data_IF_021735268148
#
_entry.id   IF_021735268148
#
_cell.length_a   1.000
_cell.length_b   1.000
_cell.length_c   1.000
_cell.angle_alpha   90.00
_cell.angle_beta   90.00
_cell.angle_gamma   90.00
#
_symmetry.space_group_name_H-M   'P 1'
#
loop_
_entity.id
_entity.type
_entity.pdbx_description
1 polymer ?
#
# COMPACT_ATOMS: atom_id res chain seq x y z
N UNK A 1 -5.81 -47.72 -49.49
CA UNK A 1 -4.82 -46.53 -48.47
C UNK A 1 -5.27 -46.52 -46.88
N UNK A 2 -4.87 -47.31 -46.30
CA UNK A 2 -5.07 -47.61 -44.80
C UNK A 2 -3.74 -46.88 -43.98
N UNK A 3 -4.07 -45.56 -43.27
CA UNK A 3 -2.71 -45.30 -42.47
C UNK A 3 -3.17 -45.95 -41.10
N UNK A 4 -2.20 -46.99 -40.31
CA UNK A 4 -2.37 -47.43 -38.95
C UNK A 4 -1.81 -46.45 -38.13
N UNK A 5 -2.94 -45.85 -37.27
CA UNK A 5 -2.74 -45.19 -36.31
C UNK A 5 -2.42 -45.79 -34.90
N UNK A 6 -0.50 -45.12 -34.94
CA UNK A 6 -0.16 -45.83 -33.35
C UNK A 6 -0.70 -44.55 -32.22
N UNK A 7 -1.21 -45.59 -31.48
CA UNK A 7 -1.39 -45.05 -30.24
C UNK A 7 -0.62 -44.34 -29.36
N UNK A 8 -1.08 -43.16 -28.85
CA UNK A 8 0.30 -42.19 -27.82
C UNK A 8 0.01 -42.88 -26.29
N UNK A 9 1.29 -43.12 -25.82
CA UNK A 9 1.41 -44.27 -24.56
C UNK A 9 1.36 -43.02 -23.85
N UNK A 10 0.67 -43.13 -22.41
CA UNK A 10 0.41 -42.27 -21.71
C UNK A 10 1.64 -41.87 -20.83
N UNK A 11 1.93 -41.02 -19.63
CA UNK A 11 2.59 -40.76 -18.63
C UNK A 11 2.53 -41.65 -17.50
N UNK A 12 1.89 -42.50 -17.31
CA UNK A 12 1.88 -43.70 -16.32
C UNK A 12 2.68 -44.82 -16.87
N UNK A 13 2.72 -44.94 -17.87
CA UNK A 13 3.49 -46.06 -18.86
C UNK A 13 4.99 -45.81 -18.67
N UNK A 14 5.47 -44.89 -18.67
CA UNK A 14 6.72 -44.61 -18.63
C UNK A 14 7.18 -44.42 -16.87
N UNK A 15 6.31 -44.42 -16.20
CA UNK A 15 7.05 -44.61 -14.66
C UNK A 15 6.97 -46.07 -14.48
N UNK A 16 6.14 -47.08 -14.65
CA UNK A 16 6.13 -48.41 -14.68
C UNK A 16 7.69 -48.87 -15.43
N UNK A 17 7.98 -48.45 -16.17
CA UNK A 17 9.30 -48.92 -17.07
C UNK A 17 10.15 -48.60 -16.16
N UNK A 18 10.42 -46.90 -15.60
CA UNK A 18 11.30 -46.52 -14.81
C UNK A 18 11.20 -47.18 -13.67
N UNK A 19 10.14 -47.93 -13.24
CA UNK A 19 10.09 -48.44 -11.80
C UNK A 19 10.43 -50.01 -11.40
N UNK A 20 10.64 -50.59 -12.83
CA UNK A 20 10.95 -52.08 -12.98
C UNK A 20 12.64 -52.17 -13.35
N UNK A 21 13.17 -50.52 -13.96
CA UNK A 21 14.45 -50.90 -14.44
C UNK A 21 15.46 -50.77 -13.07
N UNK A 22 14.85 -50.43 -12.13
CA UNK A 22 16.02 -49.84 -10.88
C UNK A 22 15.73 -51.38 -9.83
N UNK A 23 17.19 -51.90 -9.79
CA UNK A 23 17.62 -53.06 -8.75
C UNK A 23 16.50 -52.75 -7.68
N UNK A 24 16.11 -53.63 -7.46
CA UNK A 24 15.13 -53.42 -5.70
C UNK A 24 15.94 -53.24 -4.49
N UNK A 25 17.17 -53.40 -4.63
CA UNK A 25 18.48 -53.24 -3.52
C UNK A 25 18.81 -51.61 -3.65
N UNK A 26 18.65 -50.72 -4.86
CA UNK A 26 18.71 -49.27 -4.51
C UNK A 26 17.35 -48.89 -4.40
N UNK A 27 16.34 -49.05 -4.31
CA UNK A 27 14.83 -48.62 -3.72
C UNK A 27 14.84 -48.61 -2.25
N UNK A 28 15.49 -49.92 -1.81
CA UNK A 28 16.27 -50.03 -0.23
C UNK A 28 17.09 -49.13 0.39
N UNK A 29 17.97 -49.01 -0.79
CA UNK A 29 18.99 -48.09 0.03
C UNK A 29 18.78 -46.93 -0.01
N UNK A 30 17.65 -46.18 -1.18
CA UNK A 30 17.40 -44.57 -1.09
C UNK A 30 16.06 -44.58 0.21
N UNK A 31 15.23 -45.29 0.28
CA UNK A 31 14.20 -45.39 1.48
C UNK A 31 15.52 -45.50 3.29
N UNK A 32 16.41 -46.29 3.44
CA UNK A 32 16.65 -46.33 4.13
C UNK A 32 18.02 -44.92 4.59
N UNK A 33 18.74 -44.32 3.13
CA UNK A 33 19.06 -42.90 3.26
C UNK A 33 18.05 -42.18 3.81
N UNK A 34 16.85 -42.37 3.36
CA UNK A 34 15.70 -41.02 3.76
C UNK A 34 15.28 -41.36 5.00
N UNK A 35 15.06 -42.33 5.44
CA UNK A 35 14.89 -42.62 6.74
C UNK A 35 15.78 -42.66 8.17
N UNK A 36 17.06 -43.11 7.37
CA UNK A 36 18.17 -42.80 8.55
C UNK A 36 18.77 -41.60 8.59
N UNK A 37 19.06 -40.82 7.33
CA UNK A 37 20.08 -39.42 7.59
C UNK A 37 18.82 -38.13 8.00
N UNK A 38 17.27 -38.15 7.58
CA UNK A 38 16.84 -36.95 7.54
C UNK A 38 16.33 -36.68 8.78
N UNK A 39 16.33 -37.96 10.13
CA UNK A 39 15.85 -37.55 11.31
C UNK A 39 17.02 -37.31 11.94
N UNK A 40 18.40 -37.46 11.49
CA UNK A 40 19.43 -37.29 12.18
C UNK A 40 20.17 -36.11 11.97
N UNK A 41 19.78 -35.78 10.80
CA UNK A 41 19.91 -34.28 10.42
C UNK A 41 19.27 -33.33 11.30
N UNK A 42 18.11 -33.35 11.44
CA UNK A 42 16.67 -32.79 12.14
C UNK A 42 17.24 -33.34 13.54
N UNK A 43 17.74 -33.83 14.25
CA UNK A 43 18.20 -33.77 15.90
C UNK A 43 19.37 -33.43 15.77
N UNK A 44 20.45 -33.38 14.69
CA UNK A 44 21.27 -32.93 15.50
C UNK A 44 21.57 -31.00 14.85
N UNK A 45 20.32 -30.51 13.84
CA UNK A 45 20.00 -29.61 14.25
C UNK A 45 19.33 -28.93 15.41
N UNK A 46 18.48 -29.52 15.95
CA UNK A 46 18.00 -29.82 17.30
C UNK A 46 18.62 -29.33 18.60
N UNK A 47 19.88 -30.17 18.57
CA UNK A 47 20.63 -30.29 19.68
C UNK A 47 21.47 -29.36 19.86
N UNK A 48 21.77 -29.02 18.26
CA UNK A 48 22.98 -28.03 18.13
C UNK A 48 22.60 -26.69 18.60
N UNK A 49 20.84 -26.18 18.24
CA UNK A 49 20.22 -24.83 18.52
C UNK A 49 19.72 -25.07 19.72
N UNK A 50 19.62 -26.17 20.77
CA UNK A 50 19.44 -26.09 22.27
C UNK A 50 20.13 -26.58 22.86
N UNK A 51 21.95 -26.76 22.94
CA UNK A 51 22.96 -26.48 23.68
C UNK A 51 23.76 -25.68 23.81
N UNK A 52 23.36 -24.56 23.30
CA UNK A 52 23.77 -22.77 23.34
C UNK A 52 22.91 -21.87 24.00
N UNK A 53 21.95 -22.26 24.34
CA UNK A 53 20.99 -21.55 24.81
C UNK A 53 20.70 -21.24 26.39
N UNK A 54 21.23 -22.25 27.12
CA UNK A 54 20.55 -22.75 28.68
C UNK A 54 21.48 -22.28 30.03
N UNK A 55 22.83 -21.64 29.45
CA UNK A 55 23.41 -21.06 30.78
C UNK A 55 22.98 -19.62 30.76
N UNK A 56 23.26 -19.07 29.60
CA UNK A 56 23.17 -17.61 29.86
C UNK A 56 22.07 -17.01 29.98
N UNK A 57 20.59 -17.52 30.01
CA UNK A 57 19.85 -17.48 30.49
C UNK A 57 19.52 -17.68 31.84
N UNK A 58 19.92 -18.52 32.63
CA UNK A 58 19.85 -18.68 34.35
C UNK A 58 20.65 -17.91 35.24
N UNK A 59 21.55 -17.38 34.26
CA UNK A 59 22.21 -16.15 35.13
C UNK A 59 21.56 -14.95 34.96
N UNK A 60 20.71 -14.66 33.90
CA UNK A 60 19.62 -13.65 33.75
C UNK A 60 18.52 -13.53 34.51
N UNK A 61 18.14 -14.54 35.14
CA UNK A 61 16.74 -14.79 36.32
C UNK A 61 17.40 -14.61 37.32
N UNK A 62 18.89 -14.82 37.89
CA UNK A 62 19.07 -14.44 39.37
C UNK A 62 19.67 -12.95 39.60
N UNK A 63 20.24 -12.19 38.68
CA UNK A 63 20.97 -10.90 38.51
C UNK A 63 19.52 -10.51 37.38
N UNK A 64 19.00 -9.01 38.15
CA UNK A 64 17.75 -8.40 37.58
C UNK A 64 18.47 -7.48 36.46
N UNK A 65 19.10 -7.82 35.69
CA UNK A 65 19.78 -6.68 34.55
C UNK A 65 18.46 -6.88 33.52
N UNK A 66 18.18 -5.45 33.18
CA UNK A 66 17.12 -5.56 32.10
C UNK A 66 17.11 -6.37 30.91
N UNK A 67 16.16 -7.00 30.71
CA UNK A 67 15.65 -7.42 29.56
C UNK A 67 15.50 -6.42 28.13
N UNK A 68 16.68 -6.17 27.93
CA UNK A 68 17.19 -5.54 27.07
C UNK A 68 15.90 -5.46 25.85
N UNK A 69 15.16 -4.44 25.46
CA UNK A 69 14.33 -4.19 24.30
C UNK A 69 14.83 -5.16 23.20
N UNK A 70 13.96 -6.01 22.35
CA UNK A 70 14.68 -6.42 21.25
C UNK A 70 15.35 -5.57 20.36
N UNK A 71 16.45 -5.32 19.81
CA UNK A 71 17.12 -5.00 19.28
C UNK A 71 16.49 -4.02 18.04
N UNK A 72 16.21 -2.77 17.52
CA UNK A 72 15.71 -2.38 16.99
C UNK A 72 15.30 -2.97 15.27
N UNK A 73 14.44 -3.58 15.16
CA UNK A 73 14.45 -4.14 13.63
C UNK A 73 15.37 -3.29 12.68
N UNK A 74 16.44 -4.12 12.26
CA UNK A 74 17.57 -3.77 11.65
C UNK A 74 17.28 -2.57 10.27
N UNK A 75 17.42 -1.35 10.39
CA UNK A 75 17.53 -0.76 9.69
C UNK A 75 16.80 -0.59 8.51
N UNK A 76 15.10 -0.55 8.70
CA UNK A 76 14.03 -0.23 7.80
C UNK A 76 14.62 1.60 7.25
N UNK A 77 15.21 1.31 5.74
CA UNK A 77 15.29 2.77 5.03
C UNK A 77 14.18 3.71 4.61
N UNK A 78 14.33 4.17 5.52
CA UNK A 78 12.98 5.24 4.84
C UNK A 78 13.33 5.95 3.67
N UNK A 79 12.07 5.87 2.51
CA UNK A 79 12.28 6.53 1.18
C UNK A 79 12.99 7.99 2.00
N UNK A 80 14.04 8.77 0.65
CA UNK A 80 14.26 10.28 0.98
C UNK A 80 13.10 11.25 0.80
N UNK A 81 12.14 10.91 -0.02
CA UNK A 81 11.09 11.67 -0.15
C UNK A 81 9.60 11.09 -0.10
N UNK A 82 8.87 12.26 0.20
CA UNK A 82 7.55 12.12 0.83
C UNK A 82 6.47 11.99 -0.31
N UNK A 83 5.50 11.48 -0.78
CA UNK A 83 4.47 11.15 -1.89
C UNK A 83 4.04 12.88 -2.07
N UNK A 84 3.50 13.43 -3.58
CA UNK A 84 3.45 14.68 -3.85
C UNK A 84 2.08 14.55 -4.26
N UNK A 85 1.42 15.55 -3.83
CA UNK A 85 0.43 15.74 -4.80
C UNK A 85 0.64 16.96 -6.28
N UNK A 86 0.33 16.48 -7.27
CA UNK A 86 0.51 17.32 -8.31
C UNK A 86 -0.64 17.40 -9.60
N UNK A 87 -0.74 18.25 -10.49
CA UNK A 87 -1.74 17.82 -11.75
C UNK A 87 -0.74 17.12 -12.68
N UNK A 88 -1.79 16.98 -13.81
CA UNK A 88 -1.15 16.45 -15.27
C UNK A 88 -1.34 17.08 -16.08
N UNK A 89 -0.46 18.00 -16.89
CA UNK A 89 -0.44 18.69 -17.58
C UNK A 89 -1.08 18.14 -18.90
N UNK A 90 -2.55 18.97 -19.39
CA UNK A 90 -3.03 18.24 -20.83
C UNK A 90 -2.56 19.64 -22.15
N UNK A 91 -1.98 19.08 -23.21
CA UNK A 91 -2.55 20.30 -23.93
C UNK A 91 -3.65 19.86 -24.95
N UNK A 92 -4.83 20.55 -24.99
CA UNK A 92 -5.85 20.87 -25.48
C UNK A 92 -5.74 20.22 -27.21
N UNK A 93 -6.46 19.02 -27.25
CA UNK A 93 -6.25 18.79 -29.02
C UNK A 93 -7.64 19.44 -29.64
N UNK A 94 -7.41 19.56 -31.39
CA UNK A 94 -8.36 19.78 -31.79
C UNK A 94 -9.64 18.56 -31.51
N UNK A 95 -11.02 19.20 -31.72
CA UNK A 95 -12.17 18.29 -31.30
C UNK A 95 -12.67 17.70 -29.99
N UNK A 96 -11.18 18.65 -29.23
CA UNK A 96 -11.97 17.97 -27.44
C UNK A 96 -12.74 18.26 -26.92
N UNK A 97 -13.51 17.94 -26.04
CA UNK A 97 -14.43 18.66 -24.74
C UNK A 97 -13.76 17.98 -23.75
N UNK A 98 -14.23 19.12 -22.69
CA UNK A 98 -13.86 18.60 -21.03
C UNK A 98 -14.20 17.31 -20.83
N UNK A 99 -15.51 16.69 -21.12
CA UNK A 99 -16.01 15.48 -20.98
C UNK A 99 -15.32 14.56 -21.13
N UNK A 100 -14.33 14.88 -22.64
CA UNK A 100 -13.75 13.28 -23.39
C UNK A 100 -12.49 13.39 -22.44
N UNK A 101 -12.02 14.89 -22.23
CA UNK A 101 -10.21 15.39 -21.34
C UNK A 101 -10.82 13.94 -19.90
N UNK A 102 -11.82 14.64 -19.34
CA UNK A 102 -11.60 14.02 -17.89
C UNK A 102 -12.46 12.61 -18.58
N UNK A 103 -12.75 12.04 -19.09
CA UNK A 103 -13.56 10.62 -19.44
C UNK A 103 -11.98 9.66 -19.59
N UNK A 104 -11.49 9.99 -20.78
CA UNK A 104 -9.90 9.46 -21.40
C UNK A 104 -9.07 9.62 -20.98
N UNK A 105 -8.58 10.77 -20.38
CA UNK A 105 -7.42 11.15 -19.54
C UNK A 105 -7.30 11.32 -18.52
N UNK A 106 -8.69 11.14 -17.47
CA UNK A 106 -8.60 10.88 -15.94
C UNK A 106 -9.09 9.50 -15.93
N UNK A 107 -9.59 9.31 -16.85
CA UNK A 107 -10.74 8.09 -16.20
C UNK A 107 -11.65 7.66 -15.85
N UNK A 108 -12.07 9.03 -15.72
CA UNK A 108 -13.65 9.29 -14.89
C UNK A 108 -14.83 9.19 -15.93
N UNK A 109 -15.02 8.17 -16.03
CA UNK A 109 -16.26 7.39 -16.50
C UNK A 109 -17.60 8.46 -16.19
N UNK A 110 -17.54 8.48 -15.15
CA UNK A 110 -19.09 9.29 -14.59
C UNK A 110 -19.02 10.95 -15.07
N UNK A 111 -18.01 11.75 -15.43
CA UNK A 111 -17.64 13.25 -15.53
C UNK A 111 -18.76 13.54 -16.28
N UNK A 112 -19.56 12.86 -17.01
CA UNK A 112 -20.75 13.52 -17.92
C UNK A 112 -22.09 13.30 -16.88
N UNK A 113 -22.01 12.77 -15.56
CA UNK A 113 -22.99 12.60 -14.50
C UNK A 113 -23.21 13.92 -13.53
N UNK A 114 -21.93 14.52 -13.35
CA UNK A 114 -21.19 15.66 -12.33
C UNK A 114 -21.44 16.84 -13.51
N UNK A 115 -20.72 16.64 -14.68
CA UNK A 115 -20.66 18.03 -14.80
C UNK A 115 -21.60 17.87 -17.01
N UNK A 116 -23.03 18.72 -16.49
CA UNK A 116 -23.66 18.40 -17.51
C UNK A 116 -24.75 19.81 -17.81
N UNK A 117 -25.16 20.66 -18.75
CA UNK A 117 -25.50 21.53 -19.16
C UNK A 117 -26.80 22.13 -18.31
N UNK A 118 -27.49 20.79 -17.62
CA UNK A 118 -28.42 20.80 -16.69
C UNK A 118 -27.95 21.32 -15.34
N UNK A 119 -26.78 21.16 -14.83
CA UNK A 119 -26.29 21.53 -13.53
C UNK A 119 -25.15 22.89 -14.30
N UNK A 120 -25.61 24.23 -14.51
CA UNK A 120 -25.00 25.28 -14.70
C UNK A 120 -23.50 25.39 -13.69
N UNK A 121 -23.90 25.21 -12.37
CA UNK A 121 -22.89 25.65 -11.29
C UNK A 121 -21.55 24.49 -11.19
N UNK A 122 -22.21 23.39 -11.90
CA UNK A 122 -21.04 22.09 -11.78
C UNK A 122 -20.04 22.69 -12.64
N UNK A 123 -20.48 22.82 -14.43
CA UNK A 123 -19.68 23.55 -15.33
C UNK A 123 -18.93 24.51 -14.96
N UNK A 124 -19.52 25.77 -14.33
CA UNK A 124 -18.62 27.30 -13.65
C UNK A 124 -17.61 26.34 -12.54
N UNK A 125 -17.96 25.71 -11.66
CA UNK A 125 -16.59 25.00 -10.95
C UNK A 125 -15.70 24.38 -11.86
N UNK A 126 -16.09 23.38 -12.76
CA UNK A 126 -15.37 22.70 -13.15
C UNK A 126 -13.82 23.51 -14.07
N UNK A 127 -14.71 25.33 -14.72
CA UNK A 127 -13.86 25.91 -15.28
C UNK A 127 -13.05 26.88 -14.24
N UNK A 128 -13.43 26.94 -13.30
CA UNK A 128 -12.50 27.77 -12.36
C UNK A 128 -10.98 26.72 -12.07
N UNK A 129 -11.65 25.41 -11.89
CA UNK A 129 -10.32 24.06 -11.86
C UNK A 129 -9.77 24.40 -12.92
N UNK A 130 -9.97 23.95 -13.99
CA UNK A 130 -9.40 23.39 -15.42
C UNK A 130 -8.84 25.18 -15.79
N UNK A 131 -9.21 26.15 -15.65
CA UNK A 131 -8.75 27.81 -15.60
C UNK A 131 -8.99 28.18 -17.39
N UNK A 132 -10.44 26.94 -17.26
CA UNK A 132 -10.89 27.47 -19.09
C UNK A 132 -12.10 27.23 -19.28
N UNK A 133 -12.80 27.88 -20.29
CA UNK A 133 -13.93 27.70 -20.44
C UNK A 133 -14.19 26.01 -20.87
N UNK A 134 -15.17 25.19 -20.19
CA UNK A 134 -15.84 23.87 -21.40
C UNK A 134 -16.43 24.25 -22.41
N UNK A 135 -17.39 25.41 -22.67
CA UNK A 135 -17.60 25.53 -23.68
C UNK A 135 -17.06 26.10 -24.94
N UNK A 136 -15.79 26.53 -24.58
CA UNK A 136 -14.92 27.23 -25.84
C UNK A 136 -13.29 27.10 -25.45
N UNK A 137 -12.76 25.49 -25.30
CA UNK A 137 -11.88 24.94 -25.46
C UNK A 137 -10.63 25.68 -26.42
N UNK A 138 -9.51 25.92 -25.98
CA UNK A 138 -8.69 26.90 -26.95
C UNK A 138 -7.53 25.67 -27.29
N UNK A 139 -7.67 25.07 -28.74
CA UNK A 139 -6.54 24.21 -28.90
C UNK A 139 -5.11 24.62 -28.93
N UNK A 140 -4.29 23.78 -28.19
CA UNK A 140 -2.96 23.86 -28.11
C UNK A 140 -2.32 24.73 -26.80
N UNK A 141 -3.44 25.16 -26.07
CA UNK A 141 -4.05 25.84 -24.37
C UNK A 141 -3.39 24.33 -23.30
N UNK A 142 -2.79 24.58 -22.45
CA UNK A 142 -2.19 23.72 -21.57
C UNK A 142 -3.33 23.49 -20.39
N UNK A 143 -4.17 22.66 -20.03
CA UNK A 143 -4.92 22.90 -19.00
C UNK A 143 -4.27 21.63 -17.82
N UNK A 144 -4.04 22.24 -16.19
CA UNK A 144 -4.08 21.48 -15.65
C UNK A 144 -5.24 20.18 -15.23
N UNK A 145 -4.92 18.95 -15.38
CA UNK A 145 -5.74 18.37 -14.68
C UNK A 145 -5.68 17.62 -13.64
N UNK A 146 -6.67 17.06 -12.00
CA UNK A 146 -6.51 16.75 -11.20
C UNK A 146 -6.92 15.52 -10.39
N UNK A 147 -6.14 14.56 -10.92
CA UNK A 147 -6.82 13.39 -9.76
C UNK A 147 -7.85 13.12 -9.02
N UNK A 148 -9.22 12.14 -9.14
CA UNK A 148 -9.74 12.54 -8.34
C UNK A 148 -9.41 11.87 -7.36
N UNK A 149 -9.59 11.82 -5.95
CA UNK A 149 -9.64 11.62 -4.62
C UNK A 149 -8.88 10.03 -4.62
N UNK A 150 -7.66 10.53 -5.13
CA UNK A 150 -6.30 9.49 -5.07
C UNK A 150 -5.82 9.17 -4.11
N UNK A 151 -5.83 7.80 -4.03
CA UNK A 151 -5.17 7.05 -2.91
C UNK A 151 -3.60 7.40 -2.79
N UNK A 152 -3.00 7.28 -1.19
CA UNK A 152 -1.39 7.43 -1.65
C UNK A 152 -0.82 6.08 -0.75
N UNK A 153 0.10 5.84 -1.41
CA UNK A 153 0.73 4.79 -0.52
C UNK A 153 1.56 5.14 0.66
N UNK A 154 1.40 5.28 1.43
CA UNK A 154 2.23 5.32 2.73
C UNK A 154 3.19 3.97 3.54
N UNK A 155 4.52 3.91 3.55
CA UNK A 155 5.22 3.31 4.30
C UNK A 155 6.05 3.84 5.55
N UNK A 156 6.10 3.27 6.44
CA UNK A 156 6.76 4.10 7.77
C UNK A 156 6.47 3.19 8.58
N UNK A 157 7.30 3.84 10.34
CA UNK A 157 6.89 3.75 11.98
C UNK A 157 6.23 4.50 12.07
N UNK A 158 5.12 3.55 13.15
CA UNK A 158 4.37 4.41 14.09
C UNK A 158 5.21 4.92 15.31
N UNK A 159 5.08 6.31 15.63
CA UNK A 159 5.46 7.28 16.02
C UNK A 159 4.66 7.64 17.70
N UNK A 160 3.59 7.56 16.93
CA UNK A 160 2.07 8.04 18.08
C UNK A 160 1.32 7.28 17.38
N UNK A 161 0.10 6.89 18.81
CA UNK A 161 -1.17 6.47 18.81
C UNK A 161 -1.96 7.46 18.96
N UNK A 162 -3.00 7.82 18.74
CA UNK A 162 -4.07 8.41 19.20
C UNK A 162 -5.16 8.06 19.03
N UNK A 163 -6.29 7.32 20.07
CA UNK A 163 -7.61 6.90 20.08
C UNK A 163 -8.61 7.50 20.08
N UNK A 164 -9.45 8.36 19.11
CA UNK A 164 -10.77 8.69 18.56
C UNK A 164 -11.06 8.82 20.06
N UNK A 165 -10.69 9.74 20.87
CA UNK A 165 -11.49 10.03 22.24
C UNK A 165 -13.04 9.83 22.26
N UNK A 166 -13.65 8.64 22.83
CA UNK A 166 -14.49 8.39 23.38
C UNK A 166 -14.60 7.85 25.15
N UNK A 167 -13.51 7.69 25.14
CA UNK A 167 -13.23 7.24 27.23
C UNK A 167 -13.02 8.65 27.42
N UNK A 168 -13.67 8.87 28.18
CA UNK A 168 -14.14 9.98 29.20
C UNK A 168 -13.23 9.44 30.09
N UNK A 169 -11.90 10.10 30.77
CA UNK A 169 -10.45 9.76 31.54
C UNK A 169 -11.45 9.37 32.32
N UNK A 170 -11.63 8.02 32.91
CA UNK A 170 -11.76 8.26 34.88
C UNK A 170 -10.80 8.61 35.58
N UNK A 171 -11.05 9.51 36.35
CA UNK A 171 -10.04 10.19 37.48
C UNK A 171 -9.03 8.77 38.07
N UNK A 172 -8.30 8.58 37.67
CA UNK A 172 -7.16 7.28 38.16
C UNK A 172 -6.60 8.13 39.42
N UNK A 173 -6.56 7.57 40.61
CA UNK A 173 -5.46 8.01 41.67
C UNK A 173 -3.96 8.41 40.90
N UNK A 174 -3.27 9.39 40.89
CA UNK A 174 -2.16 9.72 40.75
C UNK A 174 -1.07 9.29 41.43
N UNK A 175 -1.10 7.81 41.27
CA UNK A 175 0.46 7.16 41.51
C UNK A 175 1.41 7.47 40.69
N UNK A 176 2.26 8.14 41.24
CA UNK A 176 4.18 8.76 40.78
C UNK A 176 4.23 7.23 40.50
N UNK A 177 4.20 7.20 39.22
CA UNK A 177 5.33 5.96 38.52
C UNK A 177 6.32 6.54 38.20
N UNK A 178 7.74 5.69 38.70
CA UNK A 178 9.16 5.77 38.17
C UNK A 178 9.07 6.03 36.66
N UNK A 179 9.67 7.00 36.16
CA UNK A 179 9.91 7.56 34.77
C UNK A 179 10.35 6.30 33.54
N UNK A 180 11.32 4.83 34.27
CA UNK A 180 11.39 3.54 33.56
C UNK A 180 10.24 2.74 33.82
N UNK A 181 9.45 2.45 34.56
CA UNK A 181 7.80 1.85 34.42
C UNK A 181 6.96 2.31 33.88
N UNK A 182 6.97 4.15 34.11
CA UNK A 182 5.89 4.79 32.76
C UNK A 182 6.42 4.82 31.71
N UNK A 183 8.04 4.40 31.12
CA UNK A 183 8.11 4.26 29.54
C UNK A 183 7.75 2.61 29.09
N UNK A 184 8.20 2.15 30.06
CA UNK A 184 7.81 0.36 29.61
C UNK A 184 5.86 0.08 29.92
N UNK A 185 5.37 0.71 30.32
CA UNK A 185 3.66 1.21 30.42
C UNK A 185 3.45 1.20 29.70
N UNK A 186 3.93 2.57 28.98
CA UNK A 186 3.79 3.30 27.68
C UNK A 186 4.00 2.62 26.35
N UNK A 187 4.95 1.69 26.58
CA UNK A 187 5.60 1.07 25.12
C UNK A 187 4.93 -0.09 25.43
N UNK A 188 4.44 -1.12 26.35
CA UNK A 188 3.62 -1.93 26.70
C UNK A 188 2.08 -1.65 26.35
N UNK A 189 1.45 -0.74 26.21
CA UNK A 189 0.31 -0.01 26.57
C UNK A 189 -0.40 -0.34 25.21
N UNK A 190 -1.22 -1.92 25.23
CA UNK A 190 -2.26 -2.24 24.44
C UNK A 190 -3.22 -1.41 23.99
N UNK A 191 -3.06 -0.74 22.31
CA UNK A 191 -4.33 0.05 21.95
C UNK A 191 -5.32 -0.82 21.26
N UNK A 192 -6.46 -0.66 21.67
CA UNK A 192 -7.79 -0.85 20.67
C UNK A 192 -7.63 -0.31 19.76
N UNK A 193 -7.35 -0.53 18.46
CA UNK A 193 -7.90 -0.08 17.39
C UNK A 193 -8.78 -0.25 17.07
N UNK A 194 -9.64 -1.32 17.25
CA UNK A 194 -10.51 -2.06 16.20
C UNK A 194 -11.91 -0.65 16.04
N UNK A 195 -12.30 0.16 17.21
CA UNK A 195 -12.95 1.75 16.99
C UNK A 195 -12.15 2.81 15.85
N UNK A 196 -11.33 2.74 15.44
CA UNK A 196 -10.42 3.06 14.92
C UNK A 196 -9.43 4.02 15.77
N UNK A 197 -8.25 4.26 15.37
CA UNK A 197 -7.18 4.98 15.71
C UNK A 197 -6.39 6.05 14.64
N UNK A 198 -6.03 6.90 15.44
CA UNK A 198 -5.23 8.13 14.81
C UNK A 198 -3.50 7.92 15.22
N UNK A 199 -2.79 7.20 13.86
CA UNK A 199 -1.76 7.01 13.88
C UNK A 199 -0.66 8.05 13.29
N UNK A 200 0.60 8.67 14.01
CA UNK A 200 1.28 9.34 13.22
C UNK A 200 2.64 8.33 12.92
N UNK A 201 2.77 8.59 11.97
CA UNK A 201 3.32 7.50 11.06
C UNK A 201 4.53 8.46 10.30
N UNK A 202 6.05 7.99 10.69
CA UNK A 202 7.00 8.62 10.04
C UNK A 202 7.27 7.65 8.56
N UNK A 203 7.47 8.62 7.73
CA UNK A 203 6.85 8.38 6.24
C UNK A 203 8.68 8.71 5.48
N UNK A 204 9.29 9.78 6.03
CA UNK A 204 10.68 10.14 5.64
C UNK A 204 11.58 10.09 6.99
N UNK A 205 12.66 10.83 6.76
CA UNK A 205 13.77 10.94 8.64
C UNK A 205 12.82 12.26 8.88
N UNK A 206 12.58 13.42 7.98
CA UNK A 206 11.86 14.40 8.54
C UNK A 206 10.02 14.69 8.55
N UNK A 207 9.28 13.76 7.97
CA UNK A 207 8.21 14.15 7.71
C UNK A 207 7.35 12.71 8.65
N UNK A 208 6.00 13.31 9.03
CA UNK A 208 5.27 12.60 9.53
C UNK A 208 3.77 12.52 8.88
N UNK A 209 3.20 11.77 8.75
CA UNK A 209 1.38 11.32 8.37
C UNK A 209 0.78 11.17 9.37
N UNK A 210 -0.48 11.43 9.49
CA UNK A 210 -1.20 10.71 10.33
C UNK A 210 -2.48 10.24 9.12
N UNK A 211 -2.17 9.03 9.82
CA UNK A 211 -3.44 8.01 9.19
C UNK A 211 -4.34 7.61 9.97
N UNK A 212 -5.45 7.60 9.59
CA UNK A 212 -6.70 6.95 10.66
C UNK A 212 -7.12 5.42 9.69
N UNK A 213 -6.64 4.31 11.00
CA UNK A 213 -6.84 3.28 10.48
C UNK A 213 -8.13 2.39 11.98
N UNK A 214 -9.05 1.78 11.00
CA UNK A 214 -9.67 0.70 12.27
C UNK A 214 -9.09 -0.70 11.79
N UNK A 215 -8.89 -0.88 12.75
CA UNK A 215 -8.10 -2.80 12.27
C UNK A 215 -8.00 -3.25 13.99
N UNK A 216 -8.23 -4.72 14.14
CA UNK A 216 -7.80 -5.83 15.21
C UNK A 216 -6.44 -6.79 15.15
N UNK A 217 -5.83 -5.65 14.68
CA UNK A 217 -4.29 -6.00 14.64
C UNK A 217 -3.86 -5.23 15.59
N UNK A 218 -2.60 -5.63 16.14
CA UNK A 218 -2.35 -5.28 17.44
C UNK A 218 -0.74 -4.23 17.06
N UNK A 219 -1.05 -3.15 17.32
CA UNK A 219 -0.64 -1.49 16.94
C UNK A 219 0.51 -1.26 18.11
N UNK A 220 1.72 -0.99 17.87
CA UNK A 220 2.31 -0.33 18.82
C UNK A 220 3.54 0.60 18.20
N UNK A 221 3.59 1.52 18.92
CA UNK A 221 4.55 2.44 18.82
C UNK A 221 5.73 1.61 18.53
N UNK A 222 6.62 2.07 16.87
CA UNK A 222 7.77 1.52 16.64
C UNK A 222 7.35 0.51 15.74
N UNK A 223 5.87 0.18 15.69
CA UNK A 223 5.71 -0.69 15.02
C UNK A 223 5.91 -0.27 13.22
N UNK A 224 6.38 -1.16 12.04
CA UNK A 224 6.65 -0.55 10.75
C UNK A 224 5.38 -0.98 10.04
N UNK A 225 4.35 -0.59 9.39
CA UNK A 225 2.85 -0.30 8.68
C UNK A 225 3.24 -0.04 7.60
N UNK A 226 2.50 -0.58 6.26
CA UNK A 226 2.17 -0.41 4.94
C UNK A 226 0.62 0.13 4.66
N UNK A 227 0.43 0.86 3.81
CA UNK A 227 -1.28 1.06 3.78
C UNK A 227 -1.42 2.22 2.29
N UNK A 228 -2.56 1.45 1.77
CA UNK A 228 -3.12 2.23 0.51
C UNK A 228 -4.42 3.04 1.43
N UNK A 229 -4.42 4.50 1.51
CA UNK A 229 -4.95 5.74 1.78
C UNK A 229 -5.42 6.38 1.09
N UNK A 230 -6.77 6.89 1.24
CA UNK A 230 -7.56 7.78 0.60
C UNK A 230 -7.21 8.88 1.52
N UNK A 231 -6.59 10.04 0.55
CA UNK A 231 -6.69 11.29 0.70
C UNK A 231 -7.63 12.67 1.05
N UNK A 232 -7.74 13.42 1.65
CA UNK A 232 -9.38 14.03 2.47
C UNK A 232 -9.45 14.84 0.93
N UNK A 233 -10.43 14.63 0.13
CA UNK A 233 -10.86 15.90 -0.61
C UNK A 233 -11.56 16.78 0.20
N UNK A 234 -11.15 17.92 -0.85
CA UNK A 234 -11.35 19.05 -0.56
C UNK A 234 -12.60 19.42 -1.15
N UNK A 235 -14.03 20.37 -0.23
CA UNK A 235 -15.02 20.74 -0.68
C UNK A 235 -14.75 22.16 -1.99
N UNK A 236 -15.45 21.66 -3.14
CA UNK A 236 -15.72 22.58 -3.57
C UNK A 236 -17.10 23.40 -3.98
N UNK A 237 -17.52 24.55 -3.33
CA UNK A 237 -18.69 25.31 -3.64
C UNK A 237 -19.41 24.54 -4.82
N UNK A 238 -20.55 24.12 -4.60
CA UNK A 238 -21.68 23.97 -5.68
C UNK A 238 -21.32 22.18 -5.78
N UNK A 239 -20.19 21.59 -5.57
CA UNK A 239 -19.60 20.29 -5.96
C UNK A 239 -18.86 19.71 -4.60
N UNK A 240 -20.23 19.65 -3.94
CA UNK A 240 -19.76 18.97 -2.61
C UNK A 240 -19.72 17.39 -2.57
N UNK A 241 -19.62 16.78 -3.68
CA UNK A 241 -19.63 15.59 -3.88
C UNK A 241 -18.43 15.12 -5.36
N UNK A 242 -17.99 16.41 -5.12
CA UNK A 242 -16.68 16.29 -6.53
C UNK A 242 -15.42 16.03 -5.67
N UNK A 243 -14.65 14.76 -6.02
CA UNK A 243 -13.38 14.61 -4.84
C UNK A 243 -12.31 15.37 -5.79
N UNK A 244 -12.41 16.77 -4.95
CA UNK A 244 -11.47 17.46 -5.45
C UNK A 244 -9.70 17.52 -4.38
N UNK A 245 -8.55 17.63 -5.21
CA UNK A 245 -7.58 17.79 -4.34
C UNK A 245 -6.47 19.14 -4.97
N UNK A 246 -6.32 20.41 -4.62
CA UNK A 246 -5.70 21.25 -4.84
C UNK A 246 -4.30 20.65 -4.78
N UNK A 247 -3.30 20.97 -6.06
CA UNK A 247 -1.95 20.47 -6.67
C UNK A 247 -0.92 21.33 -5.60
N UNK A 248 -1.41 21.89 -4.68
CA UNK A 248 -0.22 21.61 -3.83
C UNK A 248 -0.45 21.68 -2.36
N UNK A 249 -1.36 21.06 -2.39
CA UNK A 249 -1.89 20.18 -0.96
C UNK A 249 -0.66 19.24 -0.77
N UNK A 250 -0.62 19.02 0.98
CA UNK A 250 0.48 18.14 1.18
C UNK A 250 0.12 17.01 2.28
N UNK A 251 0.62 15.78 1.98
CA UNK A 251 0.07 14.45 2.73
C UNK A 251 0.09 14.66 4.31
N UNK A 252 1.25 15.31 4.79
CA UNK A 252 1.64 16.03 6.15
C UNK A 252 0.68 16.46 7.00
N UNK A 253 -0.34 17.31 6.25
CA UNK A 253 -1.17 18.45 7.24
C UNK A 253 -2.84 17.31 7.24
N UNK A 254 -2.46 16.04 6.47
CA UNK A 254 -3.87 14.81 6.18
C UNK A 254 -3.86 14.44 6.68
N UNK A 255 -4.96 14.01 7.23
CA UNK A 255 -5.83 12.74 8.05
C UNK A 255 -5.89 11.86 7.10
N UNK A 256 -5.21 10.69 6.96
CA UNK A 256 -5.62 9.60 5.65
C UNK A 256 -6.32 8.34 5.59
N UNK A 257 -7.01 8.03 5.84
CA UNK A 257 -8.19 6.92 6.08
C UNK A 257 -7.60 5.98 5.07
N UNK A 258 -6.67 4.65 5.87
CA UNK A 258 -6.41 3.70 5.34
C UNK A 258 -7.61 2.62 4.77
N UNK A 259 -7.55 1.97 3.98
CA UNK A 259 -8.11 0.73 3.19
C UNK A 259 -7.35 -0.23 2.72
N UNK A 260 -6.45 -0.27 2.92
CA UNK A 260 -5.45 -1.74 2.63
C UNK A 260 -4.25 -1.14 4.03
N UNK A 261 -4.13 -2.05 4.80
CA UNK A 261 -3.03 -1.88 6.05
C UNK A 261 -2.38 -2.87 6.76
N UNK A 262 -1.13 -3.18 6.75
CA UNK A 262 -0.13 -4.09 6.47
C UNK A 262 0.89 -3.72 7.63
N UNK A 263 0.55 -4.61 9.15
CA UNK A 263 1.78 -4.36 10.22
C UNK A 263 2.79 -5.55 10.15
N UNK A 264 3.79 -5.01 10.28
CA UNK A 264 4.53 -5.79 10.49
C UNK A 264 4.69 -6.77 9.03
N UNK A 265 4.19 -6.66 8.04
CA UNK A 265 4.46 -7.47 6.76
C UNK A 265 3.34 -8.65 6.52
N UNK A 266 2.00 -8.86 7.62
CA UNK A 266 1.15 -9.22 7.93
C UNK A 266 -0.38 -8.20 7.26
N UNK A 267 -1.10 -8.62 6.30
CA UNK A 267 -2.24 -7.83 6.06
C UNK A 267 -3.44 -8.31 6.95
N UNK A 268 -3.93 -6.88 6.87
CA UNK A 268 -5.27 -7.01 7.79
C UNK A 268 -6.61 -7.30 6.21
N UNK A 269 -7.16 -8.58 6.85
CA UNK A 269 -7.69 -8.45 6.13
C UNK A 269 -9.70 -8.07 6.79
N UNK A 270 -9.79 -7.68 7.24
CA UNK A 270 -10.71 -7.34 7.92
C UNK A 270 -11.11 -5.52 8.05
N UNK A 271 -9.90 -4.90 7.27
CA UNK A 271 -9.84 -3.67 7.08
C UNK A 271 -11.40 -3.55 6.07
N UNK A 272 -11.71 -1.80 6.03
CA UNK A 272 -12.64 -1.47 5.17
C UNK A 272 -11.98 -1.87 3.68
N UNK A 273 -12.06 -2.32 2.94
CA UNK A 273 -11.61 -2.13 1.22
C UNK A 273 -11.83 -0.61 0.93
N UNK A 274 -10.94 -0.38 -0.49
CA UNK A 274 -10.53 0.63 -1.02
C UNK A 274 -11.73 1.46 -1.54
N UNK A 275 -12.26 0.35 -2.22
CA UNK A 275 -14.00 0.74 -3.24
C UNK A 275 -14.67 0.60 -1.72
N UNK A 276 -15.24 0.99 -0.58
CA UNK A 276 -15.89 1.32 -0.02
C UNK A 276 -15.76 2.77 0.84
N UNK A 277 -14.70 3.17 0.21
CA UNK A 277 -14.24 4.42 1.03
C UNK A 277 -15.28 5.16 0.43
N UNK A 278 -16.05 6.56 1.26
CA UNK A 278 -16.66 7.70 0.57
C UNK A 278 -16.00 8.56 0.22
N UNK A 279 -16.31 9.50 -0.80
CA UNK A 279 -16.90 9.34 -1.77
C UNK A 279 -15.81 7.67 -2.98
N UNK A 280 -16.80 6.42 -3.17
CA UNK A 280 -16.11 6.16 -3.74
C UNK A 280 -16.81 6.17 -5.73
N UNK A 281 -15.76 6.20 -6.12
CA UNK A 281 -16.01 5.87 -7.49
C UNK A 281 -15.31 4.84 -8.31
N UNK A 282 -14.97 3.93 -7.65
CA UNK A 282 -13.68 2.73 -8.20
C UNK A 282 -14.31 2.12 -9.50
N UNK A 283 -15.53 1.54 -8.73
CA UNK A 283 -16.36 0.62 -9.63
C UNK A 283 -16.97 1.06 -11.24
N UNK A 284 -17.80 2.48 -10.51
CA UNK A 284 -17.63 3.73 -11.74
C UNK A 284 -16.86 3.72 -12.54
N UNK A 285 -15.88 3.82 -12.79
CA UNK A 285 -14.25 4.72 -13.51
C UNK A 285 -14.04 3.47 -13.44
N UNK A 286 -13.97 2.09 -12.80
CA UNK A 286 -12.91 1.29 -13.36
C UNK A 286 -11.32 0.79 -12.83
N UNK A 287 -11.40 2.00 -11.72
CA UNK A 287 -10.04 1.95 -11.04
C UNK A 287 -9.74 3.44 -10.32
N UNK A 288 -8.53 3.64 -9.83
CA UNK A 288 -8.06 4.92 -9.09
C UNK A 288 -6.70 5.09 -8.71
N UNK A 289 -6.37 6.65 -8.96
CA UNK A 289 -5.16 7.29 -9.07
C UNK A 289 -4.64 7.25 -7.68
N UNK A 290 -3.31 6.34 -7.62
CA UNK A 290 -2.52 6.27 -6.71
C UNK A 290 -1.26 7.26 -6.74
N UNK A 291 -0.74 8.01 -5.47
CA UNK A 291 0.27 8.96 -5.60
C UNK A 291 1.45 7.93 -5.02
N UNK A 292 2.42 7.59 -4.92
CA UNK A 292 3.73 6.98 -4.35
C UNK A 292 4.92 7.44 -4.27
N UNK A 293 5.57 6.53 -3.75
CA UNK A 293 7.40 6.48 -3.79
C UNK A 293 7.37 5.63 -4.28
N UNK A 294 8.62 5.05 -5.24
CA UNK A 294 8.99 3.50 -5.57
C UNK A 294 10.36 3.64 -4.98
N UNK A 295 10.48 2.12 -4.53
CA UNK A 295 11.46 1.77 -3.60
C UNK A 295 10.70 0.37 -2.93
N UNK A 296 11.75 -0.50 -2.22
CA UNK A 296 11.09 -1.63 -1.18
C UNK A 296 10.53 -1.37 -0.38
N UNK A 297 10.87 -0.27 0.39
CA UNK A 297 9.94 0.45 1.95
C UNK A 297 8.83 0.73 1.11
N UNK A 298 8.73 1.21 0.03
CA UNK A 298 7.00 2.05 -0.33
C UNK A 298 6.59 1.18 -1.42
N UNK A 299 6.44 1.82 -2.59
CA UNK A 299 5.60 1.00 -3.37
C UNK A 299 6.03 -0.36 -3.84
N UNK A 300 7.13 -1.06 -3.72
CA UNK A 300 7.90 -1.86 -3.90
C UNK A 300 7.31 -3.07 -2.73
N UNK A 301 6.24 -2.98 -1.48
CA UNK A 301 5.84 -3.89 -0.76
C UNK A 301 4.81 -4.48 -1.57
N UNK A 302 4.36 -3.73 -2.13
CA UNK A 302 3.06 -4.75 -3.32
C UNK A 302 3.83 -5.01 -4.67
N UNK A 303 5.08 -4.75 -4.88
CA UNK A 303 5.75 -5.78 -5.94
C UNK A 303 4.78 -5.48 -7.09
N UNK A 304 4.54 -3.93 -7.19
CA UNK A 304 3.66 -3.68 -8.68
C UNK A 304 5.38 -3.64 -9.50
N UNK A 305 5.85 -3.76 -10.60
CA UNK A 305 6.40 -3.79 -11.42
C UNK A 305 6.25 -2.42 -12.81
N UNK A 306 7.20 -1.54 -11.69
CA UNK A 306 7.55 -0.12 -12.31
C UNK A 306 8.60 0.01 -13.52
N UNK A 307 9.73 0.04 -12.78
CA UNK A 307 10.85 -0.07 -13.92
C UNK A 307 11.82 0.67 -13.09
N UNK A 308 11.55 1.87 -12.06
CA UNK A 308 11.59 3.02 -11.71
C UNK A 308 13.15 2.84 -10.43
N UNK A 309 13.85 3.83 -10.55
CA UNK A 309 14.46 4.05 -9.81
C UNK A 309 14.11 4.06 -8.84
N UNK A 310 14.46 3.71 -7.28
CA UNK A 310 14.02 4.06 -5.59
C UNK A 310 13.74 5.43 -5.48
N UNK A 311 13.04 6.19 -4.76
CA UNK A 311 12.93 7.44 -4.34
C UNK A 311 12.02 7.68 -5.49
N UNK A 312 11.69 7.54 -6.75
CA UNK A 312 11.01 8.39 -7.59
C UNK A 312 9.43 8.49 -7.13
N UNK A 313 8.94 9.77 -7.16
CA UNK A 313 7.96 10.29 -6.52
C UNK A 313 6.67 9.66 -7.95
N UNK A 314 5.60 8.83 -8.26
CA UNK A 314 4.86 8.86 -8.88
C UNK A 314 3.71 8.91 -8.84
N UNK A 315 2.34 9.37 -9.93
CA UNK A 315 1.62 8.68 -9.89
C UNK A 315 1.08 7.99 -10.74
N UNK A 316 0.33 6.68 -10.08
CA UNK A 316 -0.26 5.79 -11.56
C UNK A 316 -1.59 5.25 -10.89
N UNK A 317 -2.15 4.87 -12.58
CA UNK A 317 -3.52 3.90 -12.47
C UNK A 317 -3.49 3.12 -11.67
N UNK A 318 -4.95 2.25 -10.48
CA UNK A 318 -4.91 1.14 -10.26
C UNK A 318 -5.94 0.52 -11.10
N UNK A 319 -6.19 -0.29 -11.41
CA UNK A 319 -7.60 -1.03 -12.05
C UNK A 319 -8.29 -1.80 -10.94
N UNK A 320 -9.45 -1.72 -10.85
CA UNK A 320 -10.18 -2.43 -10.09
C UNK A 320 -10.72 -4.10 -10.88
N UNK A 321 -10.31 -4.61 -10.31
CA UNK A 321 -10.02 -6.15 -10.82
C UNK A 321 -10.86 -7.12 -9.36
N UNK A 322 -11.89 -7.64 -9.74
CA UNK A 322 -12.87 -8.52 -8.99
C UNK A 322 -12.52 -8.00 -7.83
N UNK A 323 -12.66 -6.90 -7.21
CA UNK A 323 -12.95 -5.52 -6.00
C UNK A 323 -11.81 -5.32 -5.43
N UNK A 324 -10.61 -5.81 -5.93
CA UNK A 324 -9.00 -5.77 -5.65
C UNK A 324 -8.71 -4.45 -6.39
N UNK A 325 -7.46 -3.49 -6.16
CA UNK A 325 -6.92 -2.69 -6.85
C UNK A 325 -5.46 -3.14 -6.97
N UNK A 326 -4.91 -3.55 -8.50
CA UNK A 326 -4.03 -3.86 -8.79
C UNK A 326 -3.69 -3.11 -9.80
N UNK A 327 -2.09 -2.21 -10.12
CA UNK A 327 -1.10 -1.82 -11.08
C UNK A 327 -1.05 -2.95 -12.81
N UNK A 328 -1.72 -2.13 -13.65
CA UNK A 328 -1.51 -3.46 -15.10
C UNK A 328 -0.39 -2.96 -15.67
N UNK A 329 0.72 -3.32 -16.75
CA UNK A 329 1.59 -2.72 -17.02
C UNK A 329 1.31 -1.72 -18.43
N UNK A 330 -0.18 -1.76 -18.57
CA UNK A 330 -0.37 -0.84 -19.50
C UNK A 330 -0.59 0.46 -19.26
N UNK A 331 -1.08 -0.28 -18.15
CA UNK A 331 -1.54 1.79 -17.16
C UNK A 331 -0.82 2.59 -16.82
N UNK A 332 -0.66 3.94 -17.48
CA UNK A 332 0.35 5.15 -17.69
C UNK A 332 0.90 5.09 -15.69
N UNK A 333 2.03 5.30 -16.47
CA UNK A 333 2.67 6.06 -14.97
C UNK A 333 3.49 7.07 -15.27
N UNK A 334 3.19 8.38 -14.58
CA UNK A 334 3.58 9.33 -13.99
C UNK A 334 4.90 9.80 -13.45
N UNK A 335 5.78 10.39 -13.85
CA UNK A 335 7.00 10.70 -12.56
C UNK A 335 6.54 12.20 -12.32
N UNK A 336 6.89 12.88 -11.08
CA UNK A 336 6.64 14.13 -10.20
C UNK A 336 7.87 14.98 -11.29
N UNK A 337 7.57 16.16 -11.47
CA UNK A 337 8.13 16.79 -11.40
C UNK A 337 8.29 17.97 -10.72
N UNK A 338 9.18 18.46 -9.73
CA UNK A 338 9.17 19.44 -8.32
C UNK A 338 9.15 20.85 -9.22
N UNK A 339 9.60 21.23 -10.35
CA UNK A 339 9.85 22.49 -10.86
C UNK A 339 8.70 23.08 -11.19
N UNK A 340 7.69 22.21 -11.92
CA UNK A 340 6.23 22.39 -12.14
C UNK A 340 5.10 21.84 -11.48
N UNK A 341 5.23 21.17 -10.23
CA UNK A 341 4.60 20.59 -9.47
C UNK A 341 3.99 20.00 -10.30
N UNK A 342 4.23 19.27 -10.89
CA UNK A 342 3.80 19.05 -11.94
C UNK A 342 3.85 16.93 -12.75
N UNK A 343 2.92 15.79 -12.85
CA UNK A 343 3.17 14.69 -13.58
C UNK A 343 3.44 14.41 -14.62
N UNK A 344 4.87 14.01 -15.66
CA UNK A 344 5.54 13.94 -16.52
C UNK A 344 4.92 12.39 -17.11
N UNK A 345 4.22 11.99 -18.50
CA UNK A 345 4.06 10.76 -18.39
C UNK A 345 5.66 10.05 -18.70
N UNK A 346 5.85 8.81 -18.29
CA UNK A 346 7.00 7.92 -18.82
C UNK A 346 6.46 7.73 -20.07
N UNK A 347 7.61 7.67 -20.67
CA UNK A 347 7.69 6.67 -21.98
C UNK A 347 8.24 5.76 -21.77
N UNK A 348 6.92 4.59 -22.17
CA UNK A 348 7.16 3.15 -22.26
C UNK A 348 8.41 3.22 -22.84
N UNK A 349 9.52 2.48 -22.22
CA UNK A 349 10.88 2.23 -22.53
C UNK A 349 10.75 0.38 -23.04
N UNK A 350 10.69 0.30 -24.49
CA UNK A 350 9.89 -0.96 -24.94
C UNK A 350 11.32 -1.73 -24.92
#
# INVERSE_FOLDING_TARGET
MSRRFLPRSSSAENVDIIVRSLPWKTIIGIVICFVGFLPFLACSLFIANSGLLSLSQIFSTITGTHADLPPPHTSFQFPAVSPQVGVIPYTIQDGDSCNEILANQMNMGQSTKIFNDAQKNSIQALNRVLGQNCQNLTVGAVIPLQPQSPLVAVGGIVRKISEPSFVKPTPTPLIHLPQTIRQQAEANRYVDCSGGCNLQIQITNNDTVSLFVATDMHVQVGSWVWALAMMQPQKMPGLDNYPYLESHSTVEKMVLRACDFTLEGQQDNDMIPCRKLSPNTIDDDGGIWLYGVTGSQALGHWQWNTHLPPNTQVLMWLSSKGGDLQYEDDNPIYRYDPKQHAYIKLKKTS
#
